data_IF_369973750429
#
_entry.id   IF_369973750429
#
_cell.length_a   1.000
_cell.length_b   1.000
_cell.length_c   1.000
_cell.angle_alpha   90.00
_cell.angle_beta   90.00
_cell.angle_gamma   90.00
#
_symmetry.space_group_name_H-M   'P 1'
#
loop_
_entity.id
_entity.type
_entity.pdbx_description
1 polymer ?
#
# COMPACT_ATOMS: atom_id res chain seq x y z
N UNK A 1 -15.82 1.21 19.32
CA UNK A 1 -14.34 1.44 18.83
C UNK A 1 -14.59 -0.43 17.83
N UNK A 2 -14.06 -0.66 16.72
CA UNK A 2 -14.75 -1.79 15.99
C UNK A 2 -13.08 -2.30 16.03
N UNK A 3 -13.02 -3.62 16.21
CA UNK A 3 -11.78 -4.19 16.34
C UNK A 3 -11.14 -4.33 14.78
N UNK A 4 -10.26 -3.66 14.43
CA UNK A 4 -9.30 -3.20 13.26
C UNK A 4 -8.24 -4.62 12.82
N UNK A 5 -8.29 -5.22 13.63
CA UNK A 5 -7.40 -6.75 13.85
C UNK A 5 -7.93 -7.64 14.08
N UNK A 6 -7.57 -9.22 13.51
CA UNK A 6 -8.30 -10.11 13.22
C UNK A 6 -8.34 -10.75 14.72
N UNK A 7 -9.17 -11.64 15.34
CA UNK A 7 -8.67 -12.43 16.50
C UNK A 7 -8.15 -13.36 16.02
N UNK A 8 -6.78 -13.19 16.71
CA UNK A 8 -5.86 -14.68 16.29
C UNK A 8 -5.25 -14.44 17.91
N UNK A 9 -5.43 -16.27 18.35
CA UNK A 9 -5.28 -16.77 19.05
C UNK A 9 -3.20 -17.49 19.33
N UNK A 10 -2.64 -17.19 20.19
CA UNK A 10 -1.37 -17.20 20.42
C UNK A 10 -1.20 -18.61 20.57
N UNK A 11 -2.19 -19.77 20.91
CA UNK A 11 -1.80 -21.34 20.93
C UNK A 11 -2.86 -21.93 19.21
N UNK A 12 -3.11 -21.07 18.50
CA UNK A 12 -3.22 -21.30 17.31
C UNK A 12 -2.33 -21.91 16.16
N UNK A 13 -2.85 -22.02 14.85
CA UNK A 13 -1.53 -22.53 14.11
C UNK A 13 -0.76 -21.22 13.31
N UNK A 14 -0.74 -20.05 13.83
CA UNK A 14 0.53 -19.63 13.67
C UNK A 14 1.63 -19.32 14.95
N UNK A 15 2.94 -19.54 14.60
CA UNK A 15 4.05 -18.59 15.32
C UNK A 15 3.45 -17.98 15.97
N UNK A 16 4.47 -17.40 17.19
CA UNK A 16 4.28 -16.19 17.93
C UNK A 16 5.10 -15.37 17.23
N UNK A 17 6.01 -15.79 15.82
CA UNK A 17 6.91 -14.79 15.13
C UNK A 17 6.06 -14.27 14.35
N UNK A 18 5.12 -15.00 13.57
CA UNK A 18 4.35 -14.74 12.46
C UNK A 18 3.16 -13.78 12.82
N UNK A 19 2.66 -14.16 14.08
CA UNK A 19 1.12 -13.12 14.86
C UNK A 19 2.01 -11.65 15.29
N UNK A 20 3.31 -11.90 15.76
CA UNK A 20 3.77 -10.72 16.10
C UNK A 20 4.40 -9.72 14.97
N UNK A 21 4.67 -10.05 13.89
CA UNK A 21 4.90 -9.75 12.43
C UNK A 21 3.44 -8.84 11.65
N UNK A 22 2.55 -10.06 11.88
CA UNK A 22 0.94 -9.24 10.76
C UNK A 22 0.52 -7.92 12.34
N UNK A 23 0.73 -7.96 13.84
CA UNK A 23 0.77 -7.45 14.75
C UNK A 23 1.11 -6.05 14.27
N UNK A 24 2.47 -5.92 14.41
CA UNK A 24 3.24 -5.08 13.88
C UNK A 24 3.08 -4.04 12.79
N UNK A 25 2.88 -5.04 11.77
CA UNK A 25 2.64 -4.08 10.16
C UNK A 25 1.59 -3.23 10.28
N UNK A 26 0.42 -4.22 11.17
CA UNK A 26 -1.21 -3.60 10.89
C UNK A 26 -0.91 -2.48 11.56
N UNK A 27 -0.25 -2.64 12.91
CA UNK A 27 -0.41 -0.95 13.65
C UNK A 27 0.58 -0.32 12.84
N UNK A 28 1.48 -0.42 12.17
CA UNK A 28 2.66 0.42 10.94
C UNK A 28 1.65 1.06 10.22
N UNK A 29 0.64 0.21 9.73
CA UNK A 29 -0.45 0.54 8.22
C UNK A 29 -1.11 1.49 8.96
N UNK A 30 -1.95 1.12 9.68
CA UNK A 30 -2.97 1.94 10.48
C UNK A 30 -2.68 3.47 10.32
N UNK A 31 -0.66 3.31 11.70
CA UNK A 31 -0.63 4.82 11.39
C UNK A 31 -0.39 5.72 10.42
N UNK A 32 0.89 4.96 9.65
CA UNK A 32 1.00 5.35 8.12
C UNK A 32 0.05 5.95 7.37
N UNK A 33 -1.57 5.55 7.65
CA UNK A 33 -2.57 5.32 6.55
C UNK A 33 -3.13 6.96 7.32
N UNK A 34 -3.32 6.92 8.16
CA UNK A 34 -3.84 8.11 8.87
C UNK A 34 -3.17 9.32 8.76
N UNK A 35 -1.76 9.32 8.94
CA UNK A 35 -0.91 10.65 8.84
C UNK A 35 -0.58 10.70 7.38
N UNK A 36 -1.34 9.37 6.36
CA UNK A 36 -1.35 9.75 4.98
C UNK A 36 -2.84 10.94 4.44
N UNK A 37 -3.58 10.43 4.94
CA UNK A 37 -5.35 10.90 5.10
C UNK A 37 -4.85 12.57 5.91
N UNK A 38 -4.08 12.77 6.83
CA UNK A 38 -3.40 13.79 7.70
C UNK A 38 -2.84 14.79 6.53
N UNK A 39 -2.08 14.11 6.16
CA UNK A 39 -0.96 15.09 5.30
C UNK A 39 -1.91 15.28 3.31
N UNK A 40 -2.41 14.51 3.31
CA UNK A 40 -3.31 14.47 1.82
C UNK A 40 -4.64 16.26 2.57
N UNK A 41 -4.94 15.59 3.68
CA UNK A 41 -5.90 16.82 4.11
C UNK A 41 -5.16 18.86 3.94
N UNK A 42 -4.04 18.42 4.49
CA UNK A 42 -2.93 19.77 4.92
C UNK A 42 -2.98 20.21 3.00
N UNK A 43 -2.84 19.42 2.26
CA UNK A 43 -2.27 19.65 0.65
C UNK A 43 -3.44 20.14 0.04
N UNK A 44 -4.44 18.99 -0.27
CA UNK A 44 -5.28 19.72 -0.65
C UNK A 44 -6.21 21.34 -0.13
N UNK A 45 -6.17 21.44 0.95
CA UNK A 45 -6.51 22.72 1.53
C UNK A 45 -5.13 23.95 1.21
N UNK A 46 -4.04 23.56 0.88
CA UNK A 46 -3.60 24.59 0.56
C UNK A 46 -3.46 24.56 -0.58
N UNK A 47 -3.03 23.92 -1.82
CA UNK A 47 -3.72 23.56 -3.32
C UNK A 47 -4.69 24.84 -3.58
N UNK A 48 -5.82 24.72 -3.18
CA UNK A 48 -7.17 25.49 -2.82
C UNK A 48 -6.72 26.94 -2.31
N UNK A 49 -6.21 27.10 -1.68
CA UNK A 49 -5.45 28.33 -1.33
C UNK A 49 -4.95 28.97 -2.32
N UNK A 50 -3.77 28.10 -3.18
CA UNK A 50 -3.06 28.88 -4.06
C UNK A 50 -4.04 29.00 -5.34
N UNK A 51 -5.27 28.40 -5.52
CA UNK A 51 -6.09 29.23 -6.27
C UNK A 51 -6.57 30.83 -6.28
N UNK A 52 -6.99 30.83 -4.60
CA UNK A 52 -7.40 31.94 -4.43
C UNK A 52 -6.49 33.06 -4.18
N UNK A 53 -5.33 32.85 -4.14
CA UNK A 53 -3.97 33.69 -3.96
C UNK A 53 -3.64 34.24 -5.70
N UNK A 54 -3.61 33.37 -6.17
CA UNK A 54 -3.44 33.85 -8.15
C UNK A 54 -4.67 34.77 -8.19
N UNK A 55 -5.64 34.84 -7.70
CA UNK A 55 -6.96 35.40 -7.86
C UNK A 55 -7.06 36.68 -7.47
N UNK A 56 -6.16 36.94 -6.38
CA UNK A 56 -5.76 38.09 -5.39
C UNK A 56 -4.51 38.80 -5.87
N UNK A 57 -3.92 38.03 -6.14
CA UNK A 57 -2.22 38.61 -7.12
C UNK A 57 -2.75 39.81 -7.97
N UNK A 58 -3.81 39.01 -9.19
CA UNK A 58 -4.18 39.45 -10.22
C UNK A 58 -4.65 41.23 -9.88
N UNK A 59 -5.13 41.44 -9.12
CA UNK A 59 -5.61 42.46 -7.97
C UNK A 59 -4.62 43.62 -7.72
N UNK A 60 -3.58 42.74 -7.16
CA UNK A 60 -2.33 43.88 -5.78
C UNK A 60 -1.20 43.76 -6.99
N UNK A 61 -0.21 44.75 -6.77
CA UNK A 61 1.08 44.82 -7.40
C UNK A 61 1.90 43.52 -5.97
N UNK A 62 1.73 43.96 -4.84
CA UNK A 62 2.35 42.86 -3.95
C UNK A 62 2.03 41.20 -3.56
N UNK A 63 3.01 40.45 -3.87
CA UNK A 63 3.04 39.10 -4.05
C UNK A 63 3.03 38.14 -3.08
N UNK A 64 3.17 38.61 -1.50
CA UNK A 64 3.22 38.05 -0.19
C UNK A 64 2.17 37.38 -0.02
N UNK A 65 1.21 36.82 -0.15
CA UNK A 65 0.39 35.62 -0.25
C UNK A 65 0.16 34.95 -0.49
N UNK A 66 0.94 34.73 -2.29
CA UNK A 66 0.81 33.82 -2.84
C UNK A 66 2.23 33.66 -2.78
N UNK A 67 3.29 34.22 -2.36
CA UNK A 67 4.65 33.51 -1.97
C UNK A 67 4.57 32.90 -0.68
N UNK A 68 3.95 33.13 -0.07
CA UNK A 68 3.96 32.39 1.65
C UNK A 68 2.79 31.02 1.47
N UNK A 69 1.69 31.53 0.74
CA UNK A 69 1.00 30.26 0.05
C UNK A 69 1.77 29.19 -0.68
N UNK A 70 2.15 29.16 -1.54
CA UNK A 70 3.72 28.55 -2.14
C UNK A 70 4.82 28.15 -1.33
N UNK A 71 4.97 28.49 -0.97
CA UNK A 71 6.21 27.86 0.41
C UNK A 71 5.89 27.05 1.00
N UNK A 72 4.28 27.39 1.47
CA UNK A 72 4.50 25.96 2.77
C UNK A 72 3.00 24.95 2.08
N UNK A 73 2.56 25.03 0.93
CA UNK A 73 2.31 24.14 0.02
C UNK A 73 3.76 23.45 -0.61
N UNK A 74 4.74 23.55 -1.06
CA UNK A 74 5.82 22.92 -1.30
C UNK A 74 6.44 21.93 -0.02
N UNK A 75 6.35 22.74 0.84
CA UNK A 75 6.37 21.42 2.56
C UNK A 75 5.66 20.56 2.70
N UNK A 76 4.09 21.23 2.22
CA UNK A 76 3.37 19.74 2.65
C UNK A 76 3.29 19.23 1.61
N UNK A 77 3.49 19.04 0.29
CA UNK A 77 3.57 18.11 -0.60
C UNK A 77 4.83 17.08 -0.20
N UNK A 78 5.81 18.11 0.36
CA UNK A 78 7.33 16.98 0.34
C UNK A 78 7.11 16.04 1.58
N UNK A 79 6.06 16.74 2.77
CA UNK A 79 5.93 16.06 3.72
C UNK A 79 5.03 15.09 3.43
N UNK A 80 3.27 15.22 2.63
CA UNK A 80 2.72 14.44 1.88
C UNK A 80 3.53 12.78 1.38
N UNK A 81 4.17 13.07 0.51
CA UNK A 81 4.84 12.27 -0.43
C UNK A 81 5.80 11.57 0.73
N UNK A 82 6.48 11.69 1.53
CA UNK A 82 7.51 11.19 2.59
C UNK A 82 6.58 10.11 3.54
N UNK A 83 5.08 10.70 3.48
CA UNK A 83 4.43 9.65 4.60
C UNK A 83 4.04 8.68 3.76
N UNK A 84 3.19 9.19 2.21
CA UNK A 84 3.01 8.24 1.52
C UNK A 84 3.72 6.94 0.99
N UNK A 85 5.36 7.31 0.87
CA UNK A 85 6.02 5.97 1.01
C UNK A 85 6.50 5.53 2.14
N UNK A 86 6.38 6.17 3.06
CA UNK A 86 6.21 5.42 4.12
C UNK A 86 5.44 4.16 4.40
N UNK A 87 3.76 4.93 4.14
CA UNK A 87 2.88 3.98 3.88
C UNK A 87 2.54 2.64 2.89
N UNK A 88 3.33 3.38 1.92
CA UNK A 88 3.60 1.91 0.80
C UNK A 88 4.38 0.79 1.53
N UNK A 89 5.40 1.26 2.28
CA UNK A 89 6.97 0.33 2.41
C UNK A 89 6.00 -0.82 3.47
N UNK A 90 4.95 -0.37 4.61
CA UNK A 90 4.15 -1.16 5.25
C UNK A 90 3.05 -1.85 4.77
N UNK A 91 2.72 -0.81 3.96
CA UNK A 91 1.21 -1.54 3.28
C UNK A 91 1.71 -2.52 2.30
N UNK A 92 2.24 -2.42 1.71
CA UNK A 92 3.04 -3.50 0.52
C UNK A 92 3.48 -4.83 1.51
N UNK A 93 4.28 -4.48 2.09
CA UNK A 93 4.96 -5.90 3.07
C UNK A 93 3.80 -6.67 3.84
N UNK A 94 2.58 -5.79 4.50
CA UNK A 94 1.62 -6.15 5.03
C UNK A 94 1.18 -7.17 4.28
N UNK A 95 0.50 -6.75 2.94
CA UNK A 95 0.03 -7.73 2.16
C UNK A 95 0.93 -8.95 1.41
N UNK A 96 2.15 -8.64 1.20
CA UNK A 96 2.96 -10.04 1.24
C UNK A 96 2.89 -10.64 1.95
N UNK A 97 3.24 -10.55 3.43
CA UNK A 97 3.56 -11.36 4.57
C UNK A 97 2.06 -11.66 4.73
N UNK A 98 1.07 -11.12 4.98
CA UNK A 98 -0.58 -11.86 4.87
C UNK A 98 -0.64 -12.71 4.02
N UNK A 99 -0.21 -12.62 2.52
CA UNK A 99 -0.63 -13.33 1.79
C UNK A 99 0.17 -14.85 2.12
N UNK A 100 1.65 -14.86 1.90
CA UNK A 100 2.22 -16.07 2.41
C UNK A 100 1.86 -16.51 3.80
N UNK A 101 1.48 -16.18 4.84
CA UNK A 101 0.48 -16.89 6.09
C UNK A 101 -0.90 -17.12 5.36
N UNK A 102 -1.60 -16.53 4.85
CA UNK A 102 -3.01 -17.15 3.90
C UNK A 102 -2.87 -18.41 3.55
N UNK A 103 -1.84 -18.45 2.48
CA UNK A 103 -1.86 -19.79 1.73
C UNK A 103 -1.12 -20.46 2.43
N UNK A 104 -0.18 -20.78 3.40
CA UNK A 104 0.33 -21.73 4.16
C UNK A 104 -0.42 -22.40 4.86
N UNK A 105 -1.46 -21.60 5.87
CA UNK A 105 -2.69 -22.19 6.40
C UNK A 105 -3.66 -22.65 5.58
N UNK A 106 -3.90 -22.08 4.34
CA UNK A 106 -5.41 -23.00 3.97
C UNK A 106 -4.37 -23.73 3.22
N UNK A 107 -3.24 -24.26 2.68
CA UNK A 107 -2.85 -25.36 2.39
C UNK A 107 -1.82 -26.02 3.21
N UNK A 108 -2.06 -25.78 4.67
CA UNK A 108 -1.69 -26.80 6.17
C UNK A 108 -0.41 -26.96 5.66
N UNK A 109 0.73 -26.21 5.07
CA UNK A 109 1.85 -25.90 5.35
C UNK A 109 2.61 -25.51 6.07
N UNK A 110 3.98 -26.32 6.77
CA UNK A 110 4.68 -25.51 7.68
C UNK A 110 4.88 -24.31 7.99
N UNK A 111 5.01 -23.66 9.23
CA UNK A 111 4.99 -22.07 9.18
C UNK A 111 6.12 -21.73 8.88
N UNK A 112 6.02 -20.75 9.10
CA UNK A 112 7.81 -19.35 7.79
C UNK A 112 8.64 -18.82 8.94
N UNK A 113 9.80 -19.61 8.22
CA UNK A 113 10.77 -19.47 9.30
C UNK A 113 11.19 -17.83 9.98
N UNK A 114 11.41 -17.76 11.13
CA UNK A 114 12.43 -16.18 11.51
C UNK A 114 12.82 -15.18 10.00
N UNK A 115 13.77 -15.54 9.52
CA UNK A 115 14.52 -15.14 8.40
C UNK A 115 13.28 -14.91 7.45
N UNK A 116 12.41 -15.50 7.30
CA UNK A 116 11.60 -15.66 5.93
C UNK A 116 10.19 -14.34 6.30
N UNK A 117 9.97 -14.62 7.82
CA UNK A 117 9.35 -13.53 7.94
C UNK A 117 9.96 -12.07 8.05
N UNK A 118 11.10 -11.77 8.53
CA UNK A 118 12.00 -10.95 9.10
C UNK A 118 11.72 -10.01 7.65
N UNK A 119 12.32 -10.63 6.38
CA UNK A 119 12.25 -10.43 5.07
C UNK A 119 11.18 -10.01 4.25
N UNK A 120 10.11 -10.87 4.92
CA UNK A 120 8.82 -10.11 4.16
C UNK A 120 7.90 -9.01 4.63
N UNK A 121 8.54 -8.73 6.07
CA UNK A 121 8.12 -7.15 6.68
C UNK A 121 9.59 -6.04 6.67
N UNK A 122 10.34 -6.32 4.90
CA UNK A 122 10.92 -5.39 4.44
C UNK A 122 9.80 -5.10 3.25
N UNK A 123 10.31 -3.95 2.72
CA UNK A 123 9.38 -3.45 1.37
C UNK A 123 9.67 -4.66 0.34
N UNK A 124 8.39 -4.57 -0.15
CA UNK A 124 8.77 -5.60 -1.42
C UNK A 124 9.00 -5.30 -2.44
N UNK A 125 9.86 -6.33 -3.35
CA UNK A 125 9.65 -5.74 -5.26
C UNK A 125 8.51 -5.36 -5.39
N UNK A 126 8.09 -4.63 -6.54
CA UNK A 126 6.91 -4.52 -7.53
C UNK A 126 6.53 -5.46 -7.52
N UNK A 127 7.23 -6.21 -8.99
CA UNK A 127 6.90 -7.69 -8.82
C UNK A 127 6.43 -8.81 -8.18
N UNK A 128 7.45 -9.02 -6.93
CA UNK A 128 7.08 -9.62 -5.72
C UNK A 128 5.56 -9.05 -4.67
N UNK A 129 5.26 -7.91 -4.78
CA UNK A 129 3.74 -7.63 -4.86
C UNK A 129 2.62 -7.66 -5.75
N UNK A 130 3.20 -7.60 -7.07
CA UNK A 130 2.02 -8.11 -8.35
C UNK A 130 2.44 -9.63 -7.92
N UNK A 131 3.15 -10.46 -7.60
CA UNK A 131 2.71 -11.53 -7.56
C UNK A 131 2.11 -12.33 -6.05
N UNK A 132 2.14 -11.73 -5.54
CA UNK A 132 1.12 -11.81 -4.35
C UNK A 132 -0.12 -11.48 -4.67
N UNK A 133 -0.22 -10.27 -5.15
CA UNK A 133 -1.78 -9.72 -5.28
C UNK A 133 -2.37 -10.84 -6.80
N UNK A 134 -1.88 -11.69 -7.32
CA UNK A 134 -2.01 -12.49 -8.60
C UNK A 134 -2.61 -13.66 -7.71
N UNK A 135 -2.40 -14.02 -6.23
CA UNK A 135 -3.01 -15.47 -5.80
C UNK A 135 -4.22 -15.15 -5.57
N UNK A 136 -5.22 -16.14 -6.20
CA UNK A 136 -6.45 -16.08 -5.84
C UNK A 136 -7.13 -16.31 -4.50
N UNK A 137 -6.96 -15.39 -3.99
CA UNK A 137 -7.31 -15.44 -2.62
C UNK A 137 -8.44 -15.71 -1.93
N UNK A 138 -9.38 -15.69 -2.86
CA UNK A 138 -11.44 -15.98 -3.15
C UNK A 138 -11.10 -17.36 -2.98
N UNK A 139 -10.27 -18.42 -3.16
CA UNK A 139 -10.29 -19.56 -3.30
C UNK A 139 -10.02 -20.21 -1.96
N UNK A 140 -9.03 -19.65 -1.34
CA UNK A 140 -8.48 -19.86 -0.34
C UNK A 140 -9.29 -19.92 0.88
N UNK A 141 -10.06 -19.01 0.70
CA UNK A 141 -10.60 -18.57 2.16
C UNK A 141 -12.52 -18.90 1.86
N UNK A 142 -13.10 -19.91 3.06
CA UNK A 142 -14.56 -20.55 3.43
C UNK A 142 -15.15 -19.42 3.26
N UNK A 143 -16.06 -19.99 2.98
CA UNK A 143 -17.45 -18.87 1.93
C UNK A 143 -18.33 -18.82 3.35
N UNK A 144 -18.95 -17.83 3.70
CA UNK A 144 -20.10 -17.74 4.43
C UNK A 144 -21.73 -18.02 3.77
N UNK A 145 -22.18 -18.73 4.40
CA UNK A 145 -23.59 -19.15 3.46
C UNK A 145 -24.59 -18.39 2.94
N UNK A 146 -24.14 -16.68 3.23
CA UNK A 146 -25.16 -15.88 2.75
C UNK A 146 -24.40 -14.62 2.24
N UNK A 147 -24.59 -14.93 0.28
CA UNK A 147 -24.08 -13.96 -0.75
C UNK A 147 -23.01 -14.47 -1.65
N UNK A 148 -22.57 -16.19 -1.39
CA UNK A 148 -21.83 -16.95 -2.26
C UNK A 148 -21.01 -16.51 -3.24
N UNK A 149 -22.02 -16.00 -4.34
CA UNK A 149 -21.02 -15.78 -5.57
C UNK A 149 -20.64 -14.38 -5.76
N UNK A 150 -21.46 -13.44 -5.11
CA UNK A 150 -21.04 -11.70 -5.15
C UNK A 150 -19.85 -11.25 -4.12
N UNK A 151 -20.31 -11.90 -3.06
CA UNK A 151 -18.93 -11.87 -2.20
C UNK A 151 -17.79 -12.31 -3.25
N UNK A 152 -17.37 -13.30 -3.39
CA UNK A 152 -16.35 -13.68 -4.49
C UNK A 152 -16.10 -13.05 -5.54
N UNK A 153 -16.91 -13.02 -6.03
CA UNK A 153 -16.66 -12.11 -7.34
C UNK A 153 -16.08 -10.23 -6.94
N UNK A 154 -16.76 -10.27 -5.84
CA UNK A 154 -16.09 -8.25 -5.87
C UNK A 154 -14.58 -9.12 -4.99
N UNK A 155 -14.49 -9.93 -4.30
CA UNK A 155 -12.95 -10.14 -3.57
C UNK A 155 -12.18 -10.51 -4.89
N UNK A 156 -12.24 -11.11 -6.22
CA UNK A 156 -11.58 -11.43 -7.02
C UNK A 156 -11.07 -9.81 -7.91
N UNK A 157 -12.34 -9.04 -7.75
CA UNK A 157 -12.67 -8.00 -8.42
C UNK A 157 -11.25 -7.15 -8.23
N UNK A 158 -11.29 -7.01 -6.54
CA UNK A 158 -10.52 -6.39 -5.68
C UNK A 158 -8.91 -6.45 -5.68
N UNK A 159 -9.05 -7.56 -5.25
CA UNK A 159 -7.19 -8.00 -5.50
C UNK A 159 -6.89 -7.75 -7.16
N UNK A 160 -7.64 -7.95 -8.20
CA UNK A 160 -7.47 -7.67 -9.51
C UNK A 160 -7.21 -6.41 -9.94
N UNK A 161 -7.71 -5.64 -9.18
CA UNK A 161 -7.99 -4.38 -9.27
C UNK A 161 -6.71 -3.70 -8.51
N UNK A 162 -6.13 -3.99 -7.78
CA UNK A 162 -4.63 -3.57 -6.69
C UNK A 162 -3.71 -4.09 -7.68
N UNK A 163 -3.78 -5.16 -8.04
CA UNK A 163 -2.82 -5.71 -9.00
C UNK A 163 -2.50 -5.10 -10.15
N UNK A 164 -3.61 -4.88 -11.06
CA UNK A 164 -3.59 -3.60 -12.37
C UNK A 164 -3.01 -2.26 -12.08
N UNK A 165 -3.06 -1.51 -10.67
CA UNK A 165 -2.69 -0.55 -10.40
C UNK A 165 -1.00 -0.72 -9.91
N UNK A 166 -0.67 -1.78 -9.30
CA UNK A 166 1.04 -2.11 -9.12
C UNK A 166 1.39 -2.43 -10.49
N UNK A 167 0.80 -3.11 -11.37
CA UNK A 167 1.24 -2.89 -12.71
C UNK A 167 1.59 -1.87 -13.26
N UNK A 168 0.83 -1.31 -13.31
CA UNK A 168 0.85 0.70 -13.69
C UNK A 168 1.67 1.13 -13.49
N UNK A 169 2.13 0.78 -12.15
CA UNK A 169 2.95 1.58 -11.22
C UNK A 169 4.48 1.13 -11.64
N UNK A 170 4.67 -0.12 -12.02
CA UNK A 170 5.92 -0.63 -12.84
C UNK A 170 6.07 0.32 -14.31
N UNK A 171 5.24 0.27 -14.94
CA UNK A 171 4.81 0.65 -15.86
C UNK A 171 5.66 2.18 -16.03
N UNK A 172 5.33 2.75 -14.49
CA UNK A 172 5.68 4.27 -14.29
C UNK A 172 7.04 4.41 -14.06
N UNK A 173 7.36 3.45 -13.28
CA UNK A 173 8.89 3.21 -12.91
C UNK A 173 9.81 3.21 -14.44
N UNK A 174 9.07 2.50 -15.09
CA UNK A 174 10.11 2.44 -16.75
C UNK A 174 10.22 3.67 -17.22
N UNK A 175 9.04 4.46 -17.35
CA UNK A 175 8.65 5.96 -17.81
C UNK A 175 9.10 6.89 -17.26
N UNK A 176 9.50 6.81 -15.74
CA UNK A 176 10.11 7.38 -15.11
C UNK A 176 12.08 7.44 -15.94
N UNK A 177 12.22 6.14 -16.01
CA UNK A 177 13.84 5.64 -15.94
C UNK A 177 13.71 6.20 -17.64
N UNK A 178 13.47 5.85 -18.71
CA UNK A 178 13.23 6.61 -19.54
C UNK A 178 13.58 8.17 -19.45
N UNK A 179 12.82 8.58 -19.11
CA UNK A 179 12.58 10.08 -19.03
C UNK A 179 13.94 11.22 -18.09
N UNK A 180 14.65 10.20 -17.87
CA UNK A 180 15.64 10.58 -16.78
C UNK A 180 16.60 10.59 -17.47
N UNK A 181 16.80 9.49 -18.69
CA UNK A 181 17.91 8.80 -19.28
C UNK A 181 18.69 7.95 -18.17
N UNK A 182 18.17 7.46 -17.02
CA UNK A 182 18.72 6.86 -15.85
C UNK A 182 19.45 5.25 -16.86
N UNK A 183 20.37 4.73 -15.92
CA UNK A 183 21.02 3.82 -16.79
C UNK A 183 20.22 2.33 -16.40
N UNK A 184 18.92 2.32 -14.85
CA UNK A 184 18.08 0.93 -15.50
C UNK A 184 16.82 2.30 -14.47
N UNK A 185 15.59 1.28 -14.92
CA UNK A 185 15.19 0.25 -15.12
C UNK A 185 15.16 0.32 -16.72
N UNK A 186 15.67 -0.77 -18.16
CA UNK A 186 15.27 -0.62 -19.48
C UNK A 186 14.20 -1.69 -19.50
N UNK A 187 13.81 -2.08 -18.58
CA UNK A 187 13.08 -3.55 -19.11
C UNK A 187 11.66 -3.49 -17.98
N UNK A 188 10.63 -4.06 -18.12
CA UNK A 188 9.19 -4.09 -17.49
C UNK A 188 9.95 -5.18 -16.22
N UNK A 189 10.69 -6.28 -16.57
CA UNK A 189 11.50 -6.77 -15.53
C UNK A 189 12.04 -6.14 -14.40
N UNK A 190 12.33 -5.55 -15.29
CA UNK A 190 13.97 -4.74 -14.15
C UNK A 190 12.78 -3.85 -13.57
N UNK A 191 12.22 -2.94 -14.10
CA UNK A 191 10.94 -2.03 -13.32
C UNK A 191 10.84 -3.58 -11.77
N UNK A 192 9.81 -4.53 -12.73
CA UNK A 192 9.52 -5.02 -11.14
C UNK A 192 10.13 -5.52 -10.40
N UNK A 193 11.74 -5.45 -10.54
CA UNK A 193 12.85 -5.66 -9.53
C UNK A 193 13.14 -4.37 -8.80
N UNK A 194 12.53 -3.62 -8.89
CA UNK A 194 12.73 -2.07 -8.28
C UNK A 194 11.96 -1.87 -6.94
N UNK A 195 12.40 -1.36 -5.65
CA UNK A 195 11.32 -0.93 -4.81
C UNK A 195 11.02 0.54 -5.06
N UNK A 196 9.39 0.70 -4.43
CA UNK A 196 8.51 1.87 -5.44
C UNK A 196 9.36 3.04 -4.23
N UNK A 197 10.00 2.61 -3.16
CA UNK A 197 10.96 3.85 -2.49
C UNK A 197 12.03 4.59 -3.07
N UNK A 198 12.54 3.62 -3.58
CA UNK A 198 14.05 3.77 -4.70
C UNK A 198 14.00 4.80 -5.90
N UNK A 199 12.88 4.15 -6.62
CA UNK A 199 12.06 4.47 -7.77
C UNK A 199 10.98 5.64 -8.12
N UNK A 200 10.87 6.55 -6.95
CA UNK A 200 9.47 7.76 -7.25
C UNK A 200 10.29 8.77 -6.62
N UNK A 201 11.23 9.58 -7.80
CA UNK A 201 11.44 11.09 -7.52
C UNK A 201 10.92 11.95 -7.61
N UNK A 202 11.19 13.07 -6.72
CA UNK A 202 10.43 13.49 -5.78
C UNK A 202 9.56 15.03 -7.04
N UNK A 203 10.37 14.90 -8.31
CA UNK A 203 10.34 15.76 -8.99
C UNK A 203 9.21 15.46 -9.99
N UNK A 204 8.75 14.16 -9.91
CA UNK A 204 7.47 13.69 -10.48
C UNK A 204 6.20 13.25 -10.06
N UNK A 205 5.42 13.17 -10.71
CA UNK A 205 3.92 12.57 -10.09
C UNK A 205 4.00 11.36 -9.51
N UNK A 206 3.79 11.42 -7.86
CA UNK A 206 3.83 10.32 -7.50
C UNK A 206 3.37 8.72 -7.80
N UNK A 207 4.25 8.39 -8.21
CA UNK A 207 4.32 5.93 -8.67
C UNK A 207 3.14 5.94 -7.71
N UNK A 208 3.12 5.76 -6.35
CA UNK A 208 2.06 5.59 -5.67
C UNK A 208 0.69 5.73 -5.55
N UNK A 209 0.40 6.86 -6.59
CA UNK A 209 -0.92 7.06 -6.76
C UNK A 209 -2.06 6.50 -7.61
N UNK A 210 -2.89 6.05 -6.81
CA UNK A 210 -4.23 5.12 -7.27
C UNK A 210 -3.75 3.57 -6.98
N UNK A 211 -2.59 3.08 -6.44
CA UNK A 211 -2.30 1.71 -6.09
C UNK A 211 -2.43 1.97 -4.13
N UNK A 212 -1.93 2.84 -3.72
CA UNK A 212 -1.66 3.02 -2.36
C UNK A 212 -3.17 2.73 -1.31
N UNK A 213 -4.23 3.10 -2.17
CA UNK A 213 -5.47 3.44 -1.36
C UNK A 213 -6.05 1.71 -1.71
N UNK A 214 -6.35 1.17 -2.74
CA UNK A 214 -6.63 -0.34 -2.44
C UNK A 214 -6.00 -1.22 -1.78
N UNK A 215 -4.10 -1.00 -1.76
CA UNK A 215 -3.66 -1.84 -0.98
C UNK A 215 -3.69 -1.72 0.77
N UNK A 216 -4.39 -0.55 1.27
CA UNK A 216 -4.70 -0.25 2.20
C UNK A 216 -5.95 -1.01 2.52
N UNK A 217 -7.09 -1.43 1.99
CA UNK A 217 -7.98 -2.41 2.21
C UNK A 217 -7.85 -3.71 2.31
N UNK A 218 -6.37 -4.08 1.32
CA UNK A 218 -6.42 -5.64 1.42
C UNK A 218 -5.44 -5.42 2.26
N UNK A 219 -4.68 -4.47 2.88
CA UNK A 219 -3.74 -4.87 4.16
C UNK A 219 -4.37 -5.24 5.58
N UNK A 220 -5.95 -4.83 5.43
CA UNK A 220 -6.56 -4.52 6.65
C UNK A 220 -7.80 -5.69 6.52
N UNK A 221 -8.25 -6.52 4.91
CA UNK A 221 -9.12 -7.43 5.20
C UNK A 221 -7.42 -9.10 4.94
N UNK A 222 -6.49 -9.00 5.01
CA UNK A 222 -6.02 -10.32 4.57
C UNK A 222 -5.42 -10.61 6.63
N UNK A 223 -5.72 -9.90 7.42
CA UNK A 223 -5.59 -10.50 8.63
C UNK A 223 -7.34 -11.21 8.99
N UNK A 224 -8.29 -10.68 8.45
CA UNK A 224 -9.50 -11.24 8.91
C UNK A 224 -9.93 -12.85 7.94
N UNK A 225 -9.13 -12.54 6.58
CA UNK A 225 -9.18 -13.89 5.89
C UNK A 225 -8.06 -15.09 6.97
N UNK A 226 -7.48 -14.99 7.10
CA UNK A 226 -6.50 -15.62 8.06
C UNK A 226 -7.22 -16.54 9.01
N UNK A 227 -7.84 -15.41 9.66
CA UNK A 227 -8.88 -15.79 10.62
C UNK A 227 -9.91 -16.70 10.81
N UNK A 228 -10.27 -16.25 9.04
CA UNK A 228 -11.45 -17.23 8.60
C UNK A 228 -10.89 -18.64 8.38
N UNK A 229 -9.86 -18.96 7.89
CA UNK A 229 -9.69 -20.16 7.23
C UNK A 229 -8.94 -20.94 8.80
N UNK A 230 -8.46 -20.24 9.74
CA UNK A 230 -7.98 -20.99 10.82
C UNK A 230 -9.49 -21.63 11.71
N UNK A 231 -10.42 -20.74 11.89
CA UNK A 231 -12.07 -21.02 12.39
C UNK A 231 -12.91 -22.57 11.61
N UNK A 232 -12.30 -22.77 10.24
CA UNK A 232 -13.06 -23.78 9.32
C UNK A 232 -11.93 -24.52 8.64
N UNK A 233 -10.44 -24.45 9.32
CA UNK A 233 -10.25 -25.72 9.60
C UNK A 233 -10.38 -26.76 10.77
#
# INVERSE_FOLDING_TARGET
MAMRFARLEENGPLTSTELGALRSLNAAVLTSRYEFESAGAVWDRLESRGDVADVHEAATTFPFYGEAIHEIARSAAAHERRVALTAWRYTAAAVVLGVAVLQRVAETKPPLSAATVEKLCQEPTLGRLHEALSVPVADLVPVLEHDLVDHRTRTAEQWAQARDRVDHAIDLVLEIAEDEDAAHPRTKDEAAGCLLTEHCPPHTDPVYHGALEPLFQLAEDVPFDISRVIKNS
#
